data_IF_746670626178
#
_entry.id   IF_746670626178
#
_cell.length_a   1.000
_cell.length_b   1.000
_cell.length_c   1.000
_cell.angle_alpha   90.00
_cell.angle_beta   90.00
_cell.angle_gamma   90.00
#
_symmetry.space_group_name_H-M   'P 1'
#
loop_
_entity.id
_entity.type
_entity.pdbx_description
1 polymer ?
#
# COMPACT_ATOMS: atom_id res chain seq x y z
N UNK A 1 7.42 24.73 -4.18
CA UNK A 1 6.41 24.25 -4.10
C UNK A 1 5.90 24.26 -5.29
N UNK A 2 5.61 25.29 -6.17
CA UNK A 2 4.73 25.30 -7.70
C UNK A 2 5.03 24.47 -8.25
N UNK A 3 6.65 24.49 -8.82
CA UNK A 3 6.93 24.15 -10.20
C UNK A 3 7.34 22.05 -10.09
N UNK A 4 7.01 21.76 -8.97
CA UNK A 4 6.80 20.18 -8.75
C UNK A 4 5.92 19.51 -8.66
N UNK A 5 4.61 20.37 -8.45
CA UNK A 5 3.25 20.09 -8.90
C UNK A 5 2.83 20.18 -10.49
N UNK A 6 3.11 21.41 -10.99
CA UNK A 6 3.44 21.60 -12.57
C UNK A 6 4.20 20.81 -13.64
N UNK A 7 5.50 19.95 -12.94
CA UNK A 7 6.06 19.04 -14.07
C UNK A 7 5.08 17.23 -13.88
N UNK A 8 4.97 17.27 -12.74
CA UNK A 8 3.91 16.07 -12.21
C UNK A 8 2.51 16.15 -13.50
N UNK A 9 2.46 17.33 -13.31
CA UNK A 9 0.89 17.15 -14.50
C UNK A 9 1.09 16.89 -15.75
N UNK A 10 2.62 17.95 -16.47
CA UNK A 10 3.05 17.31 -17.58
C UNK A 10 2.97 16.05 -17.84
N UNK A 11 3.65 15.03 -17.23
CA UNK A 11 4.10 13.96 -17.13
C UNK A 11 3.00 13.02 -17.05
N UNK A 12 1.80 13.34 -16.85
CA UNK A 12 0.39 12.24 -16.68
C UNK A 12 -0.80 12.50 -17.59
N UNK A 13 0.05 13.86 -18.13
CA UNK A 13 -0.81 14.08 -19.61
C UNK A 13 -0.48 13.03 -20.69
N UNK A 14 0.67 12.75 -20.64
CA UNK A 14 1.45 11.94 -21.70
C UNK A 14 1.12 10.31 -21.41
N UNK A 15 0.87 10.04 -20.31
CA UNK A 15 0.25 8.55 -20.13
C UNK A 15 -1.17 8.40 -20.67
N UNK A 16 -2.27 9.75 -19.88
CA UNK A 16 -3.70 9.84 -20.07
C UNK A 16 -4.00 9.75 -21.61
N UNK A 17 -3.25 10.62 -22.61
CA UNK A 17 -3.26 10.70 -24.15
C UNK A 17 -3.31 9.66 -25.13
N UNK A 18 -2.28 8.98 -24.35
CA UNK A 18 -2.20 7.40 -25.40
C UNK A 18 -3.58 6.57 -25.03
N UNK A 19 -4.27 6.18 -24.22
CA UNK A 19 -5.33 5.67 -24.02
C UNK A 19 -6.77 6.22 -24.97
N UNK A 20 -6.73 6.88 -25.81
CA UNK A 20 -7.75 7.57 -26.37
C UNK A 20 -7.65 7.52 -28.02
N UNK A 21 -6.76 6.40 -28.19
CA UNK A 21 -7.38 6.42 -30.11
C UNK A 21 -8.18 5.37 -29.88
N UNK A 22 -8.87 5.25 -31.16
CA UNK A 22 -10.44 4.85 -31.88
C UNK A 22 -9.71 3.67 -32.21
N UNK A 23 -10.84 2.26 -31.72
CA UNK A 23 -10.06 0.92 -32.02
C UNK A 23 -10.46 0.64 -34.34
N UNK A 24 -8.95 0.83 -34.02
CA UNK A 24 -8.97 -0.02 -35.56
C UNK A 24 -9.04 -1.42 -35.31
N UNK A 25 -9.65 -1.99 -35.69
CA UNK A 25 -10.19 -3.24 -36.06
C UNK A 25 -9.39 -4.22 -36.58
N UNK A 26 -8.31 -4.43 -35.62
CA UNK A 26 -6.90 -5.37 -35.96
C UNK A 26 -7.37 -6.72 -35.56
N UNK A 27 -7.53 -7.86 -36.84
CA UNK A 27 -7.41 -9.36 -35.53
C UNK A 27 -6.06 -9.57 -35.44
N UNK A 28 -5.57 -9.41 -34.11
CA UNK A 28 -4.52 -9.49 -33.41
C UNK A 28 -4.55 -11.56 -33.08
N UNK A 29 -3.77 -12.09 -33.68
CA UNK A 29 -3.80 -13.43 -34.01
C UNK A 29 -3.26 -13.82 -32.40
N UNK A 30 -4.08 -14.81 -31.65
CA UNK A 30 -3.47 -15.14 -30.11
C UNK A 30 -2.22 -15.18 -30.10
N UNK A 31 -1.39 -15.65 -30.93
CA UNK A 31 0.07 -15.86 -30.36
C UNK A 31 0.92 -14.04 -30.62
N UNK A 32 0.04 -13.06 -30.52
CA UNK A 32 0.64 -11.92 -29.89
C UNK A 32 0.14 -11.50 -28.59
N UNK A 33 -0.88 -12.23 -28.40
CA UNK A 33 -1.65 -11.96 -26.84
C UNK A 33 -0.23 -12.32 -25.79
N UNK A 34 -0.29 -13.89 -26.51
CA UNK A 34 0.73 -14.49 -25.28
C UNK A 34 2.37 -13.92 -24.69
N UNK A 35 2.84 -13.03 -26.03
CA UNK A 35 4.01 -12.79 -25.95
C UNK A 35 4.10 -11.12 -25.17
N UNK A 36 3.01 -10.42 -24.80
CA UNK A 36 2.62 -9.11 -24.25
C UNK A 36 2.73 -9.46 -22.49
N UNK A 37 1.99 -10.43 -22.57
CA UNK A 37 1.85 -10.97 -21.06
C UNK A 37 2.74 -11.11 -19.47
N UNK A 38 3.98 -11.83 -20.54
CA UNK A 38 5.07 -12.13 -19.25
C UNK A 38 5.91 -10.86 -19.20
N UNK A 39 5.54 -9.40 -19.42
CA UNK A 39 6.29 -8.56 -19.35
C UNK A 39 5.53 -7.60 -17.89
N UNK A 40 4.77 -8.25 -17.50
CA UNK A 40 3.89 -6.92 -16.32
C UNK A 40 4.23 -8.11 -14.59
N UNK A 41 4.98 -7.46 -14.28
CA UNK A 41 5.00 -7.59 -12.73
C UNK A 41 4.40 -7.16 -11.68
N UNK A 42 3.60 -7.27 -10.70
CA UNK A 42 2.64 -6.25 -9.65
C UNK A 42 3.85 -6.90 -8.29
N UNK A 43 3.64 -6.18 -7.66
CA UNK A 43 4.43 -6.40 -6.34
C UNK A 43 3.76 -5.38 -5.08
N UNK A 44 3.69 -6.20 -3.68
CA UNK A 44 3.54 -5.37 -2.49
C UNK A 44 4.39 -4.75 -1.73
N UNK A 45 4.64 -3.28 -1.66
CA UNK A 45 5.62 -2.80 -1.24
C UNK A 45 5.61 -2.48 0.34
N UNK A 46 6.68 -3.28 1.22
CA UNK A 46 6.45 -2.41 2.78
C UNK A 46 7.14 -1.76 3.17
N UNK A 47 7.31 -0.92 3.64
CA UNK A 47 8.31 0.30 4.17
C UNK A 47 8.53 0.74 5.73
N UNK A 48 9.36 0.26 5.66
CA UNK A 48 10.13 0.42 7.19
C UNK A 48 9.11 1.56 8.28
N UNK A 49 9.19 1.74 9.46
CA UNK A 49 8.94 2.89 10.79
C UNK A 49 10.04 4.00 10.30
N UNK A 50 9.61 5.69 10.56
CA UNK A 50 10.30 6.40 10.28
C UNK A 50 9.77 7.21 11.87
N UNK A 51 10.65 7.97 12.11
CA UNK A 51 10.26 8.87 13.29
C UNK A 51 9.26 9.49 13.72
N UNK A 52 8.98 10.58 12.42
CA UNK A 52 7.56 10.84 12.43
C UNK A 52 6.11 10.36 13.19
N UNK A 53 5.06 10.85 13.59
CA UNK A 53 4.06 10.38 14.70
C UNK A 53 3.43 9.52 13.21
N UNK A 54 3.51 9.93 12.15
CA UNK A 54 2.68 9.86 10.71
C UNK A 54 3.14 8.46 9.89
N UNK A 55 4.57 8.06 10.61
CA UNK A 55 5.14 7.24 9.82
C UNK A 55 5.94 6.05 10.74
N UNK A 56 5.43 6.05 11.99
CA UNK A 56 6.45 5.17 12.79
C UNK A 56 5.27 3.40 12.61
N UNK A 57 4.08 3.36 12.17
CA UNK A 57 3.57 2.12 11.56
C UNK A 57 4.38 1.26 10.33
N UNK A 58 5.32 2.19 9.75
CA UNK A 58 5.53 2.01 8.60
C UNK A 58 4.38 2.47 7.34
N UNK A 59 4.85 2.01 6.37
CA UNK A 59 3.61 2.50 5.36
C UNK A 59 3.86 0.99 3.98
N UNK A 60 2.51 0.89 3.36
CA UNK A 60 2.31 0.09 2.12
C UNK A 60 2.05 0.63 0.87
N UNK A 61 2.42 0.11 -0.08
CA UNK A 61 2.56 0.43 -1.95
C UNK A 61 1.95 -0.23 -2.37
N UNK A 62 1.57 -0.18 -3.79
CA UNK A 62 1.67 -1.28 -5.06
C UNK A 62 2.72 -0.55 -5.86
N UNK A 63 3.82 -1.41 -6.22
CA UNK A 63 4.23 -1.17 -7.25
C UNK A 63 3.88 -2.32 -8.87
N UNK A 64 3.99 -1.64 -9.75
CA UNK A 64 3.60 -2.03 -11.18
C UNK A 64 4.36 -1.44 -12.00
N UNK A 65 5.09 -3.02 -12.59
CA UNK A 65 6.09 -2.65 -13.62
C UNK A 65 5.47 -3.16 -15.04
N UNK A 66 5.53 -2.49 -15.92
CA UNK A 66 5.68 -3.06 -17.12
C UNK A 66 6.62 -2.70 -18.20
N UNK A 67 7.75 -3.76 -18.44
CA UNK A 67 9.15 -3.77 -19.02
C UNK A 67 8.92 -3.62 -20.35
N UNK A 68 7.34 -3.96 -21.38
CA UNK A 68 7.41 -3.76 -22.55
C UNK A 68 6.92 -2.38 -22.82
N UNK A 69 6.32 -1.96 -21.88
CA UNK A 69 5.96 -0.24 -21.91
C UNK A 69 6.80 0.55 -21.08
N UNK A 70 7.94 0.27 -20.25
CA UNK A 70 8.72 0.99 -19.88
C UNK A 70 8.19 1.70 -18.61
N UNK A 71 7.43 1.20 -18.14
CA UNK A 71 6.59 1.74 -16.87
C UNK A 71 7.12 1.21 -15.20
N UNK A 72 7.39 1.50 -14.42
CA UNK A 72 7.81 1.38 -12.98
C UNK A 72 7.06 2.54 -12.36
N UNK A 73 5.80 2.30 -11.88
CA UNK A 73 5.30 3.01 -11.07
C UNK A 73 4.67 2.65 -9.68
N UNK A 74 4.36 3.34 -8.68
CA UNK A 74 4.23 2.83 -7.27
C UNK A 74 3.07 3.80 -7.10
N UNK A 75 1.71 3.03 -6.62
CA UNK A 75 0.96 3.47 -6.45
C UNK A 75 0.34 3.78 -4.82
N UNK A 76 0.68 5.38 -4.11
CA UNK A 76 0.42 5.20 -2.62
C UNK A 76 -0.92 5.55 -2.05
N UNK A 77 -1.19 4.79 -1.52
CA UNK A 77 -2.32 5.04 -0.77
C UNK A 77 -1.79 5.72 0.56
N UNK A 78 -2.98 7.13 1.36
CA UNK A 78 -3.05 7.46 2.34
C UNK A 78 -1.97 8.83 2.13
N UNK A 79 -1.94 9.66 1.03
CA UNK A 79 -1.24 10.94 0.64
C UNK A 79 -2.08 11.81 0.92
N UNK A 80 -1.75 12.89 2.15
CA UNK A 80 -2.51 14.42 2.50
C UNK A 80 -1.37 15.31 2.35
N UNK A 81 -2.23 16.50 2.58
CA UNK A 81 -1.93 17.96 2.01
C UNK A 81 -1.88 18.22 3.73
N UNK A 82 -0.32 18.61 4.30
CA UNK A 82 -0.41 19.11 5.51
C UNK A 82 -0.73 20.89 5.44
N UNK A 83 -0.97 21.73 4.60
CA UNK A 83 -1.08 22.52 4.54
C UNK A 83 -2.78 22.93 3.97
N UNK A 84 -3.68 21.93 4.02
CA UNK A 84 -4.73 22.15 4.35
C UNK A 84 -5.35 22.74 5.67
N UNK A 85 -6.66 23.80 5.64
CA UNK A 85 -6.97 25.03 6.65
C UNK A 85 -6.86 23.89 7.80
N UNK A 86 -6.74 24.07 8.93
CA UNK A 86 -7.08 23.28 10.46
C UNK A 86 -6.60 21.85 10.43
N UNK A 87 -5.58 21.64 9.70
CA UNK A 87 -5.78 19.85 9.43
C UNK A 87 -5.32 19.42 10.53
N UNK A 88 -4.50 19.58 11.72
CA UNK A 88 -4.26 19.30 13.02
C UNK A 88 -5.34 18.51 13.62
N UNK A 89 -6.45 20.01 13.52
CA UNK A 89 -7.90 19.35 14.56
C UNK A 89 -8.56 18.67 13.60
N UNK A 90 -8.55 18.81 12.57
CA UNK A 90 -9.46 17.65 11.48
C UNK A 90 -8.81 16.34 11.58
N UNK A 91 -7.38 16.11 11.69
CA UNK A 91 -6.46 15.20 11.67
C UNK A 91 -6.98 14.43 13.46
N UNK A 92 -7.41 15.13 14.41
CA UNK A 92 -7.47 14.70 15.79
C UNK A 92 -9.37 14.35 15.83
N UNK A 93 -10.00 14.40 14.94
CA UNK A 93 -11.02 14.78 14.74
C UNK A 93 -11.39 13.62 13.89
N UNK A 94 -10.41 12.77 13.48
CA UNK A 94 -10.71 11.82 11.73
C UNK A 94 -11.27 12.39 11.01
N UNK A 95 -11.39 13.60 10.72
CA UNK A 95 -11.82 14.36 9.31
C UNK A 95 -11.18 14.82 8.15
N UNK A 96 -10.21 13.55 8.55
CA UNK A 96 -8.72 14.54 7.60
C UNK A 96 -8.93 13.16 5.58
N UNK A 97 -9.17 14.11 4.74
CA UNK A 97 -9.56 13.42 3.53
C UNK A 97 -8.20 13.50 2.74
N UNK A 98 -7.44 11.73 2.37
CA UNK A 98 -6.12 11.38 1.62
C UNK A 98 -6.54 11.31 0.66
N UNK A 99 -5.67 11.31 -0.32
CA UNK A 99 -6.04 10.66 -1.51
C UNK A 99 -4.97 9.42 -2.12
N UNK A 100 -5.21 8.82 -3.06
CA UNK A 100 -4.30 7.76 -3.67
C UNK A 100 -3.23 8.42 -4.88
N UNK A 101 -2.36 8.43 -4.60
CA UNK A 101 -1.33 8.86 -5.18
C UNK A 101 -0.14 8.33 -6.29
N UNK A 102 0.67 8.27 -7.72
CA UNK A 102 1.04 7.50 -8.54
C UNK A 102 2.47 8.05 -8.61
N UNK A 103 3.59 7.97 -8.23
CA UNK A 103 4.83 7.94 -8.22
C UNK A 103 5.58 7.33 -9.46
N UNK A 104 7.07 7.80 -9.91
CA UNK A 104 8.18 6.37 -10.60
C UNK A 104 8.56 6.07 -9.64
N UNK A 105 8.84 4.47 -9.48
CA UNK A 105 10.00 4.00 -8.81
C UNK A 105 10.94 4.43 -8.08
N UNK A 106 11.95 5.03 -9.21
CA UNK A 106 13.00 5.91 -8.56
C UNK A 106 13.00 6.56 -7.95
N UNK A 107 12.36 7.48 -8.32
CA UNK A 107 11.38 8.63 -7.03
C UNK A 107 11.51 8.19 -6.01
N UNK A 108 10.40 6.71 -5.52
CA UNK A 108 9.91 6.55 -4.64
C UNK A 108 11.15 5.55 -3.63
N UNK A 109 11.72 5.23 -4.55
CA UNK A 109 13.34 4.46 -3.87
C UNK A 109 14.21 5.77 -3.38
N UNK A 110 14.70 6.59 -3.96
CA UNK A 110 15.00 7.65 -3.42
C UNK A 110 14.68 8.62 -2.25
N UNK A 111 13.30 8.94 -2.47
CA UNK A 111 12.68 9.41 -1.14
C UNK A 111 12.96 8.74 0.19
N UNK A 112 12.98 6.89 0.22
CA UNK A 112 12.84 6.07 1.34
C UNK A 112 14.49 5.48 1.60
N UNK A 113 15.48 5.99 0.76
CA UNK A 113 17.16 5.46 0.66
C UNK A 113 17.33 7.16 1.82
N UNK A 114 16.41 8.10 1.31
CA UNK A 114 17.08 9.71 1.75
C UNK A 114 16.62 9.43 3.23
N UNK A 115 15.53 9.39 3.25
CA UNK A 115 14.83 9.14 4.75
C UNK A 115 15.29 8.00 5.57
N UNK A 116 16.30 7.20 4.99
CA UNK A 116 16.95 5.97 5.60
C UNK A 116 15.92 5.12 6.27
N UNK A 117 15.08 4.67 5.19
CA UNK A 117 13.90 3.66 5.56
C UNK A 117 14.22 2.90 4.77
N UNK A 118 14.33 1.04 5.65
CA UNK A 118 14.03 0.27 4.36
C UNK A 118 12.94 -0.04 3.67
N UNK A 119 13.45 -0.59 2.55
CA UNK A 119 12.00 -1.40 1.80
C UNK A 119 11.75 -2.53 1.51
N UNK A 120 10.68 -3.48 1.47
CA UNK A 120 10.71 -4.81 1.32
C UNK A 120 9.81 -4.69 0.12
N UNK A 121 10.12 -5.65 -0.71
CA UNK A 121 9.07 -5.98 -1.83
C UNK A 121 8.58 -7.27 -2.04
N UNK A 122 7.28 -7.62 -1.84
CA UNK A 122 6.73 -8.90 -1.95
C UNK A 122 6.34 -9.10 -3.61
N UNK A 123 6.96 -9.65 -4.68
CA UNK A 123 6.58 -9.95 -5.90
C UNK A 123 5.38 -10.80 -6.01
N UNK A 124 4.12 -10.65 -6.16
CA UNK A 124 2.76 -11.03 -6.47
C UNK A 124 2.86 -11.96 -7.20
N UNK A 125 2.11 -13.71 -7.21
CA UNK A 125 2.48 -14.53 -7.84
C UNK A 125 0.49 -14.91 -8.25
N UNK A 126 0.42 -13.63 -9.37
CA UNK A 126 -0.94 -13.07 -9.91
C UNK A 126 -0.46 -14.00 -11.37
N UNK A 127 -2.31 -14.48 -11.62
CA UNK A 127 -2.05 -14.88 -13.44
C UNK A 127 -2.16 -13.32 -14.19
N UNK A 128 -2.49 -13.42 -15.36
CA UNK A 128 -2.22 -12.21 -16.25
C UNK A 128 -3.41 -11.57 -16.03
N UNK A 129 -4.47 -12.18 -16.14
CA UNK A 129 -6.04 -11.81 -15.91
C UNK A 129 -6.39 -10.83 -14.28
N UNK A 130 -5.80 -11.27 -13.40
CA UNK A 130 -5.69 -11.25 -11.99
C UNK A 130 -4.61 -9.73 -12.13
N UNK A 131 -3.70 -9.74 -12.61
CA UNK A 131 -2.73 -8.46 -12.69
C UNK A 131 -3.45 -7.40 -13.73
N UNK A 132 -4.37 -7.88 -14.65
CA UNK A 132 -5.10 -6.65 -15.69
C UNK A 132 -6.65 -6.45 -14.58
N UNK A 133 -6.75 -6.78 -13.66
CA UNK A 133 -7.86 -6.34 -13.02
C UNK A 133 -7.61 -5.97 -11.44
N UNK A 134 -6.74 -5.94 -11.37
CA UNK A 134 -5.84 -5.26 -10.40
C UNK A 134 -5.43 -4.02 -10.57
N UNK A 135 -4.42 -3.84 -11.78
CA UNK A 135 -4.23 -2.17 -12.38
C UNK A 135 -6.16 -1.27 -12.73
N UNK A 136 -6.59 -2.58 -13.42
CA UNK A 136 -8.03 -1.56 -13.49
C UNK A 136 -8.62 -1.06 -12.23
N UNK A 137 -8.37 -1.95 -11.13
CA UNK A 137 -9.19 -1.43 -9.64
C UNK A 137 -8.13 -0.42 -9.50
N UNK A 138 -6.93 0.01 -9.98
CA UNK A 138 -5.59 0.79 -9.35
C UNK A 138 -6.31 1.99 -10.17
N UNK A 139 -6.47 1.75 -11.27
CA UNK A 139 -6.32 2.53 -12.24
C UNK A 139 -7.95 3.57 -11.94
N UNK A 140 -9.13 3.34 -12.24
CA UNK A 140 -10.15 3.23 -11.59
C UNK A 140 -10.02 4.14 -10.21
N UNK A 141 -9.57 3.68 -9.03
CA UNK A 141 -9.54 4.48 -7.69
C UNK A 141 -8.84 5.72 -7.78
N UNK A 142 -7.73 5.22 -9.13
CA UNK A 142 -6.71 6.88 -9.23
C UNK A 142 -7.78 8.11 -10.05
N UNK A 143 -8.54 7.87 -10.76
CA UNK A 143 -9.65 8.83 -11.30
C UNK A 143 -9.95 9.84 -10.36
N UNK A 144 -9.77 11.48 -10.77
CA UNK A 144 -10.07 12.37 -10.11
C UNK A 144 -11.00 12.77 -8.68
N UNK A 145 -12.32 11.88 -9.27
CA UNK A 145 -13.91 11.79 -8.58
C UNK A 145 -13.45 10.47 -7.71
N UNK A 146 -12.73 9.70 -7.65
CA UNK A 146 -12.59 8.88 -7.20
C UNK A 146 -11.09 8.27 -5.77
N UNK A 147 -10.39 9.14 -6.60
CA UNK A 147 -8.91 8.95 -5.17
C UNK A 147 -8.75 9.64 -3.89
N UNK A 148 -9.92 10.65 -3.84
CA UNK A 148 -10.08 10.91 -2.44
C UNK A 148 -10.91 10.15 -1.60
N UNK A 149 -10.50 10.15 -0.01
CA UNK A 149 -10.86 9.46 0.32
C UNK A 149 -10.96 9.65 1.95
N UNK A 150 -11.95 9.82 2.94
CA UNK A 150 -12.20 9.40 3.77
C UNK A 150 -11.07 8.58 4.63
N UNK A 151 -10.14 9.20 5.50
CA UNK A 151 -8.97 8.46 6.01
C UNK A 151 -9.54 7.89 7.36
N UNK A 152 -9.38 6.19 7.93
CA UNK A 152 -9.78 5.70 8.97
C UNK A 152 -8.46 4.96 9.28
N UNK A 153 -7.79 5.39 10.41
CA UNK A 153 -6.52 5.06 10.79
C UNK A 153 -6.24 3.19 11.28
N UNK A 154 -7.68 2.78 11.52
CA UNK A 154 -7.81 0.99 11.43
C UNK A 154 -8.51 0.43 10.63
N UNK A 155 -9.39 0.85 9.95
CA UNK A 155 -10.29 0.37 8.73
C UNK A 155 -10.22 0.86 7.47
N UNK A 156 -9.45 1.69 7.29
CA UNK A 156 -9.14 2.32 5.93
C UNK A 156 -8.13 3.35 5.49
N UNK A 157 -7.27 2.43 5.47
CA UNK A 157 -5.37 3.49 5.56
C UNK A 157 -4.79 3.07 4.47
N UNK A 158 -3.23 3.18 4.69
CA UNK A 158 -2.02 2.93 3.37
C UNK A 158 -1.98 1.36 2.93
N UNK A 159 -2.46 0.17 4.36
CA UNK A 159 -2.28 -0.75 4.42
C UNK A 159 -3.80 -1.53 3.99
N UNK A 160 -4.56 -1.34 4.47
CA UNK A 160 -5.90 -1.85 4.22
C UNK A 160 -6.49 -1.59 3.00
N UNK A 161 -6.29 -0.88 2.31
CA UNK A 161 -6.42 -0.45 0.67
C UNK A 161 -5.89 -1.38 0.02
N UNK A 162 -4.43 -1.57 -0.38
CA UNK A 162 -3.85 -2.42 -1.07
C UNK A 162 -4.83 -4.07 -0.68
N UNK A 163 -4.90 -3.80 0.43
CA UNK A 163 -4.85 -5.69 0.94
C UNK A 163 -6.37 -5.53 -0.08
N UNK A 164 -7.26 -4.92 0.22
CA UNK A 164 -8.79 -4.82 0.04
C UNK A 164 -8.52 -4.96 -1.78
N UNK A 165 -7.71 -4.14 -2.52
CA UNK A 165 -7.96 -4.30 -3.99
C UNK A 165 -7.00 -5.42 -4.51
N UNK A 166 -6.20 -6.23 -3.81
CA UNK A 166 -5.39 -7.54 -4.32
C UNK A 166 -6.21 -8.65 -4.02
N UNK A 167 -6.99 -8.44 -3.18
CA UNK A 167 -8.24 -9.57 -2.33
C UNK A 167 -9.14 -9.94 -3.59
N UNK A 168 -9.64 -8.24 -3.91
CA UNK A 168 -10.80 -8.15 -5.32
C UNK A 168 -10.26 -8.91 -6.18
N UNK A 169 -8.49 -8.68 -6.68
CA UNK A 169 -8.46 -9.02 -7.94
C UNK A 169 -8.63 -10.54 -8.02
N UNK A 170 -8.01 -11.02 -6.97
CA UNK A 170 -7.85 -12.72 -6.87
C UNK A 170 -8.97 -13.48 -7.98
N UNK A 171 -8.76 -14.67 -8.70
CA UNK A 171 -9.85 -14.98 -9.16
C UNK A 171 -9.46 -16.50 -8.42
N UNK A 172 -10.49 -16.58 -7.03
CA UNK A 172 -10.57 -17.92 -6.34
C UNK A 172 -10.69 -17.09 -5.10
N UNK A 173 -10.28 -18.24 -4.06
CA UNK A 173 -10.17 -17.30 -2.90
C UNK A 173 -8.95 -17.46 -2.18
N UNK A 174 -8.68 -16.16 -1.21
CA UNK A 174 -7.30 -15.88 -0.98
C UNK A 174 -7.52 -17.25 0.85
N UNK A 175 -6.26 -17.65 1.07
CA UNK A 175 -6.77 -18.81 2.01
C UNK A 175 -5.33 -18.00 2.77
N UNK A 176 -5.40 -17.48 3.85
CA UNK A 176 -4.62 -17.18 5.04
C UNK A 176 -3.79 -18.83 6.17
N UNK A 177 -2.73 -18.95 6.12
CA UNK A 177 -2.35 -19.95 7.16
C UNK A 177 -2.86 -19.90 8.43
N UNK A 178 -3.16 -19.18 9.00
CA UNK A 178 -4.14 -18.49 10.32
C UNK A 178 -5.55 -18.59 10.38
N UNK A 179 -6.39 -18.43 10.74
CA UNK A 179 -7.58 -18.14 10.98
C UNK A 179 -7.99 -17.04 11.18
N UNK A 180 -8.24 -16.19 9.86
CA UNK A 180 -7.84 -14.54 9.93
C UNK A 180 -8.88 -13.87 11.02
N UNK A 181 -9.97 -14.68 11.08
CA UNK A 181 -11.85 -14.34 11.70
C UNK A 181 -11.75 -14.93 13.02
N UNK A 182 -10.88 -16.01 13.40
CA UNK A 182 -11.08 -16.34 14.89
C UNK A 182 -10.82 -15.43 15.71
N UNK A 183 -12.20 -14.93 17.02
CA UNK A 183 -11.99 -14.38 17.63
C UNK A 183 -10.79 -14.26 18.88
N UNK A 184 -10.04 -13.00 18.49
CA UNK A 184 -9.29 -12.46 19.45
C UNK A 184 -7.92 -13.31 19.31
N UNK A 185 -6.49 -12.45 18.91
CA UNK A 185 -5.28 -12.15 18.98
C UNK A 185 -5.26 -12.51 20.64
N UNK A 186 -6.06 -11.73 21.45
CA UNK A 186 -5.98 -11.34 22.55
C UNK A 186 -4.75 -9.92 22.86
N UNK A 187 -5.03 -9.41 20.91
CA UNK A 187 -4.57 -7.97 21.08
C UNK A 187 -5.62 -7.10 20.39
N UNK A 188 -5.26 -6.02 21.23
CA UNK A 188 -6.62 -4.91 20.96
C UNK A 188 -5.55 -3.59 19.75
N UNK A 189 -6.33 -3.12 19.16
CA UNK A 189 -5.89 -1.34 18.71
C UNK A 189 -4.60 -1.09 19.34
N UNK A 190 -5.30 -0.47 20.65
CA UNK A 190 -4.64 -0.10 21.63
C UNK A 190 -2.97 -0.78 22.26
N UNK A 191 -2.92 -1.72 22.11
CA UNK A 191 -2.20 -2.61 22.07
C UNK A 191 -0.99 -2.43 20.80
N UNK A 192 -1.54 -2.92 19.49
CA UNK A 192 -0.83 -2.16 18.58
C UNK A 192 0.09 -1.05 18.57
N UNK A 193 -0.72 -0.19 18.49
CA UNK A 193 -0.63 1.43 18.90
C UNK A 193 0.78 1.37 19.92
N UNK A 194 0.49 1.60 21.43
CA UNK A 194 1.44 1.06 21.86
C UNK A 194 2.74 0.58 21.65
N UNK A 195 2.75 -0.44 21.06
CA UNK A 195 3.92 -1.38 20.24
C UNK A 195 4.84 -1.07 19.37
N UNK A 196 4.40 0.36 18.29
CA UNK A 196 4.34 0.89 17.11
C UNK A 196 4.94 2.43 17.77
N UNK A 197 4.58 3.08 19.04
CA UNK A 197 4.60 3.98 19.98
C UNK A 197 5.34 4.16 20.77
N UNK A 198 6.52 3.12 20.82
CA UNK A 198 7.32 2.60 22.01
C UNK A 198 8.82 3.83 21.86
N UNK A 199 8.77 4.46 22.98
CA UNK A 199 9.54 5.81 22.61
C UNK A 199 9.15 7.17 22.67
N UNK A 200 7.91 7.31 21.97
CA UNK A 200 7.33 7.99 21.69
C UNK A 200 5.99 8.51 22.52
N UNK A 201 6.83 9.22 23.67
CA UNK A 201 5.59 8.74 25.41
C UNK A 201 4.57 9.77 24.77
N UNK A 202 4.60 11.34 24.34
CA UNK A 202 3.63 12.43 24.25
C UNK A 202 2.53 11.94 23.16
N UNK A 203 3.42 11.28 22.18
CA UNK A 203 2.53 10.95 20.85
C UNK A 203 1.58 9.90 20.79
N UNK A 204 2.19 8.61 22.16
CA UNK A 204 1.78 7.76 22.69
C UNK A 204 0.11 8.09 24.01
N UNK A 205 0.14 9.44 24.46
CA UNK A 205 -0.21 10.27 24.88
C UNK A 205 -1.41 10.50 24.32
N UNK A 206 -1.26 11.27 23.30
CA UNK A 206 -2.17 12.31 22.46
C UNK A 206 -2.87 11.00 21.62
N UNK A 207 -2.18 9.89 21.04
CA UNK A 207 -3.14 8.97 20.56
C UNK A 207 -3.92 8.13 21.56
N UNK A 208 -4.07 8.38 22.81
CA UNK A 208 -4.69 7.46 23.83
C UNK A 208 -5.92 8.40 24.33
N UNK A 209 -5.32 9.61 23.80
CA UNK A 209 -6.84 10.65 24.38
C UNK A 209 -7.59 10.87 23.20
N UNK A 210 -7.44 10.30 22.15
CA UNK A 210 -7.92 10.24 21.12
C UNK A 210 -8.71 9.40 20.65
N UNK A 211 -8.18 8.19 21.28
CA UNK A 211 -9.51 6.89 21.05
C UNK A 211 -10.45 6.80 22.23
N UNK A 212 -11.76 6.26 21.34
CA UNK A 212 -12.54 5.67 22.27
C UNK A 212 -12.37 3.94 23.46
N UNK A 213 -12.88 3.88 23.51
CA UNK A 213 -13.04 2.46 25.02
C UNK A 213 -12.80 1.22 23.37
N UNK A 214 -13.27 1.30 22.45
CA UNK A 214 -12.96 0.23 21.51
C UNK A 214 -11.76 -0.15 20.94
N UNK A 215 -11.32 0.63 21.05
CA UNK A 215 -9.63 0.36 20.52
C UNK A 215 -9.01 -0.39 21.97
N UNK A 216 -9.75 -0.92 22.53
CA UNK A 216 -9.34 -2.07 23.73
C UNK A 216 -9.97 -3.20 23.60
N UNK A 217 -11.21 -3.66 22.53
CA UNK A 217 -11.72 -4.70 22.19
C UNK A 217 -10.80 -5.29 21.64
N UNK A 218 -10.64 -6.59 22.18
CA UNK A 218 -10.02 -7.81 21.07
C UNK A 218 -9.82 -7.78 19.65
N UNK A 219 -8.61 -7.61 18.66
CA UNK A 219 -9.06 -7.69 17.48
C UNK A 219 -8.45 -9.10 16.80
N UNK A 220 -9.34 -9.76 15.15
CA UNK A 220 -8.95 -10.40 14.92
C UNK A 220 -7.68 -10.14 13.99
N UNK A 221 -6.75 -11.29 13.29
CA UNK A 221 -5.43 -11.20 12.61
C UNK A 221 -5.80 -10.56 11.20
N UNK A 222 -7.48 -10.12 10.73
CA UNK A 222 -7.24 -9.80 9.53
C UNK A 222 -7.37 -7.97 9.83
N UNK A 223 -7.79 -7.23 11.19
CA UNK A 223 -8.04 -6.24 11.13
C UNK A 223 -6.43 -6.30 11.81
N UNK A 224 -5.61 -6.55 12.86
CA UNK A 224 -4.18 -6.08 12.64
C UNK A 224 -3.25 -5.97 11.13
N UNK A 225 -3.94 -6.40 9.62
CA UNK A 225 -3.12 -5.98 9.04
C UNK A 225 -3.46 -4.69 8.45
N UNK A 226 -3.61 -3.89 9.19
CA UNK A 226 -3.92 -1.87 9.28
C UNK A 226 -2.29 -1.79 9.64
N UNK A 227 -1.64 -2.03 10.33
CA UNK A 227 -0.20 -2.30 10.50
C UNK A 227 0.77 -3.26 9.05
N UNK A 228 1.14 -2.25 8.33
CA UNK A 228 2.02 -2.91 6.84
C UNK A 228 2.76 -4.39 7.53
N UNK A 229 3.80 -4.17 8.19
CA UNK A 229 4.26 -5.47 8.83
C UNK A 229 3.40 -6.53 8.78
N UNK A 230 2.48 -6.48 9.79
CA UNK A 230 1.54 -8.09 9.89
C UNK A 230 0.94 -8.10 8.48
N UNK A 231 0.33 -7.03 7.83
CA UNK A 231 0.27 -7.33 6.71
C UNK A 231 0.97 -8.22 5.52
N UNK A 232 2.25 -7.63 5.43
CA UNK A 232 3.52 -8.96 4.68
C UNK A 232 3.55 -10.08 5.47
N UNK A 233 3.83 -10.08 6.62
CA UNK A 233 3.95 -11.38 7.46
C UNK A 233 2.52 -11.93 6.81
N UNK A 234 1.24 -12.11 7.10
CA UNK A 234 0.05 -12.54 6.60
C UNK A 234 0.15 -12.91 5.29
N UNK A 235 0.74 -12.21 4.34
CA UNK A 235 0.65 -12.65 3.14
C UNK A 235 1.78 -13.20 2.11
N UNK A 236 3.00 -13.20 3.11
CA UNK A 236 3.62 -14.47 3.04
C UNK A 236 3.36 -15.64 2.90
N UNK A 237 2.71 -15.97 3.88
CA UNK A 237 1.70 -17.43 4.17
C UNK A 237 0.58 -17.30 3.29
N UNK A 238 -0.11 -16.52 3.02
CA UNK A 238 -1.49 -16.54 1.96
C UNK A 238 -0.89 -17.48 1.42
N UNK A 239 -2.37 -18.27 0.25
CA UNK A 239 -2.29 -18.68 -0.32
C UNK A 239 -3.58 -18.38 -1.72
N UNK A 240 -3.55 -18.79 -2.49
CA UNK A 240 -4.80 -18.39 -3.57
C UNK A 240 -5.01 -19.70 -4.25
N UNK A 241 -6.21 -20.26 -3.76
CA UNK A 241 -7.07 -21.38 -4.14
C UNK A 241 -8.05 -21.16 -5.69
N UNK A 242 -7.58 -21.76 -6.57
CA UNK A 242 -8.49 -21.69 -7.26
C UNK A 242 -10.29 -22.17 -7.30
N UNK A 243 -10.42 -21.72 -8.58
CA UNK A 243 -11.98 -22.38 -8.84
C UNK A 243 -11.94 -24.06 -8.66
N UNK A 244 -11.04 -24.69 -9.15
CA UNK A 244 -10.02 -26.14 -9.39
C UNK A 244 -10.17 -26.39 -8.36
N UNK A 245 -9.59 -26.00 -7.17
CA UNK A 245 -9.29 -26.12 -5.70
C UNK A 245 -7.25 -26.09 -5.56
N UNK A 246 -6.83 -26.01 -6.91
CA UNK A 246 -5.46 -25.48 -7.17
C UNK A 246 -4.96 -24.48 -5.91
N UNK A 247 -4.14 -25.01 -5.19
CA UNK A 247 -3.01 -23.94 -4.14
C UNK A 247 -1.97 -23.47 -4.73
N UNK A 248 -1.91 -21.83 -4.70
CA UNK A 248 -0.69 -21.43 -5.23
C UNK A 248 0.09 -20.50 -3.63
N UNK A 249 1.15 -19.91 -3.58
CA UNK A 249 1.37 -18.78 -2.83
C UNK A 249 0.97 -17.49 -3.39
N UNK A 250 0.20 -17.24 -2.37
CA UNK A 250 0.37 -15.56 -3.26
C UNK A 250 1.39 -14.68 -3.32
N UNK A 251 2.58 -14.87 -2.41
CA UNK A 251 3.69 -14.34 -2.65
C UNK A 251 4.64 -15.52 -3.65
N UNK A 252 5.16 -14.79 -4.81
CA UNK A 252 6.34 -15.86 -5.74
C UNK A 252 7.52 -15.23 -4.91
N UNK A 253 8.29 -14.23 -4.58
CA UNK A 253 9.21 -13.72 -4.35
C UNK A 253 9.17 -12.95 -2.97
N UNK A 254 9.89 -12.76 -1.95
CA UNK A 254 10.33 -11.67 -1.39
C UNK A 254 11.44 -11.01 -1.04
N UNK A 255 11.68 -9.78 -1.26
CA UNK A 255 13.30 -9.48 -1.18
C UNK A 255 13.24 -7.98 -0.97
N UNK A 256 14.38 -7.23 -0.50
CA UNK A 256 14.48 -6.39 0.20
C UNK A 256 15.13 -5.29 -0.36
N UNK A 257 14.68 -3.85 -1.40
CA UNK A 257 14.92 -3.31 -2.30
C UNK A 257 15.45 -2.23 -2.15
N UNK A 258 15.43 -1.35 -1.59
CA UNK A 258 16.05 -0.34 -0.34
C UNK A 258 16.06 -1.15 0.82
N UNK A 259 17.98 -0.55 0.86
CA UNK A 259 18.76 -1.07 1.99
C UNK A 259 19.49 0.18 2.72
N UNK A 260 18.87 0.56 3.47
CA UNK A 260 19.57 1.74 4.02
C UNK A 260 20.86 1.39 5.17
N UNK A 261 21.23 0.28 5.63
CA UNK A 261 21.91 0.19 7.11
C UNK A 261 21.40 0.38 8.12
N UNK A 262 20.32 1.93 8.08
CA UNK A 262 20.24 2.01 9.08
C UNK A 262 18.80 1.55 10.00
N UNK A 263 19.33 1.11 11.30
CA UNK A 263 17.91 0.43 12.18
C UNK A 263 17.13 1.83 12.57
N UNK A 264 15.62 1.35 13.00
CA UNK A 264 14.54 2.06 13.69
C UNK A 264 15.24 3.11 15.06
N UNK A 265 16.19 2.18 16.00
CA UNK A 265 17.27 2.40 16.34
C UNK A 265 17.56 4.03 16.19
N UNK A 266 18.23 3.91 15.11
CA UNK A 266 19.24 5.05 14.63
C UNK A 266 18.49 6.41 14.89
N UNK A 267 17.41 6.27 14.34
CA UNK A 267 16.36 7.18 14.27
C UNK A 267 16.48 7.88 15.26
N UNK A 268 15.69 7.50 16.80
CA UNK A 268 15.82 8.31 17.70
C UNK A 268 16.81 9.00 18.52
N UNK A 269 17.77 8.46 18.42
CA UNK A 269 18.95 9.43 18.78
C UNK A 269 19.38 10.44 17.85
N UNK A 270 19.06 10.76 16.29
CA UNK A 270 19.27 12.29 15.78
C UNK A 270 18.32 13.09 16.09
N UNK A 271 17.36 12.71 16.66
CA UNK A 271 16.31 13.74 17.20
C UNK A 271 16.23 14.48 19.09
N UNK A 272 17.28 13.80 19.62
CA UNK A 272 17.66 14.42 20.93
C UNK A 272 18.78 15.23 20.58
#
# INVERSE_FOLDING_TARGET
>A
ASDVYKRQLIHIYIVIFFFCLPSANAQVTQQQKTAATDSVRVSLLTCAAGGEIYSLFGHTAIRYENYTRGIDAVFNYGMFNFNAPNFIFRFALGETDYQLGVTDYEHFAAEYNYLGRDVWQQTLNLTEEEKERLIALLTENYRPENRVYRYNFFYDNCATRPRDRIERAINGTLQYADNMTANSTGISFRDLLHKYSEGHLWSRFGMDLCMGSKADEPINRRLAMFVPFYMQEYFNKAQIVDKEGQARPLVAKEEKIVVTGKTPADFVSSCL
#
